data_IF_570126715095
#
_entry.id   IF_570126715095
#
_cell.length_a   1.000
_cell.length_b   1.000
_cell.length_c   1.000
_cell.angle_alpha   90.00
_cell.angle_beta   90.00
_cell.angle_gamma   90.00
#
_symmetry.space_group_name_H-M   'P 1'
#
loop_
_entity.id
_entity.type
_entity.pdbx_description
1 polymer ?
#
# COMPACT_ATOMS: atom_id res chain seq x y z
N UNK A 1 37.71 40.39 3.94
CA UNK A 1 37.74 39.49 3.59
C UNK A 1 37.34 38.08 4.30
N UNK A 2 37.30 38.33 5.83
CA UNK A 2 37.15 37.30 6.37
C UNK A 2 35.55 37.01 6.82
N UNK A 3 34.58 38.24 6.27
CA UNK A 3 33.17 38.45 6.69
C UNK A 3 32.44 38.13 4.93
N UNK A 4 33.41 37.32 3.92
CA UNK A 4 32.78 36.96 2.83
C UNK A 4 33.27 35.33 2.77
N UNK A 5 33.74 35.28 3.51
CA UNK A 5 34.19 34.02 3.80
C UNK A 5 32.85 32.91 4.79
N UNK A 6 32.21 33.65 5.49
CA UNK A 6 31.23 33.22 7.18
C UNK A 6 30.05 33.09 6.04
N UNK A 7 29.96 33.78 5.22
CA UNK A 7 28.67 34.22 4.85
C UNK A 7 28.47 32.78 3.46
N UNK A 8 29.75 32.35 2.61
CA UNK A 8 29.31 31.78 1.62
C UNK A 8 29.20 30.06 2.79
N UNK A 9 29.86 29.74 3.59
CA UNK A 9 29.90 28.42 4.22
C UNK A 9 28.34 28.37 4.87
N UNK A 10 28.08 29.47 5.65
CA UNK A 10 26.70 29.46 5.82
C UNK A 10 25.55 28.61 4.39
N UNK A 11 25.97 29.44 3.59
CA UNK A 11 24.79 29.13 2.83
C UNK A 11 25.02 27.77 1.99
N UNK A 12 26.33 27.08 1.28
CA UNK A 12 26.27 25.75 1.58
C UNK A 12 25.90 25.00 2.83
N UNK A 13 25.88 25.10 3.55
CA UNK A 13 24.97 23.95 5.11
C UNK A 13 23.20 24.29 5.14
N UNK A 14 22.93 25.21 4.21
CA UNK A 14 21.69 25.40 4.42
C UNK A 14 20.89 24.95 2.86
N UNK A 15 21.77 24.59 1.76
CA UNK A 15 21.38 23.95 0.41
C UNK A 15 21.98 22.36 0.60
N UNK A 16 22.68 21.76 1.57
CA UNK A 16 22.41 20.43 1.82
C UNK A 16 21.78 19.68 2.66
N UNK A 17 20.59 20.77 3.65
CA UNK A 17 19.61 20.44 4.21
C UNK A 17 18.31 19.77 3.52
N UNK A 18 18.34 20.44 2.16
CA UNK A 18 16.74 20.33 1.39
C UNK A 18 16.50 19.16 0.85
N UNK A 19 17.76 18.06 0.55
CA UNK A 19 17.73 17.12 -0.07
C UNK A 19 17.58 15.51 0.74
N UNK A 20 17.40 15.75 1.82
CA UNK A 20 17.02 14.56 2.57
C UNK A 20 15.26 13.89 2.87
N UNK A 21 14.92 14.08 0.76
CA UNK A 21 13.78 13.43 1.65
C UNK A 21 14.07 11.91 0.97
N UNK A 22 14.44 10.97 2.48
CA UNK A 22 14.98 9.60 2.48
C UNK A 22 13.89 8.95 1.19
N UNK A 23 14.56 7.81 0.44
CA UNK A 23 13.73 7.03 -0.59
C UNK A 23 12.67 6.76 0.51
N UNK A 24 11.63 6.35 -0.39
CA UNK A 24 10.16 5.87 0.40
C UNK A 24 10.69 3.98 0.20
N UNK A 25 10.41 3.48 1.14
CA UNK A 25 10.60 2.11 1.82
C UNK A 25 10.10 1.09 0.50
N UNK A 26 11.16 0.08 0.48
CA UNK A 26 10.00 -0.74 -0.78
C UNK A 26 9.71 -1.74 0.21
N UNK A 27 8.31 -1.74 -0.06
CA UNK A 27 7.26 -3.31 1.08
C UNK A 27 6.85 -4.46 0.56
N UNK A 28 7.21 -4.44 -0.88
CA UNK A 28 6.26 -5.19 -1.67
C UNK A 28 7.43 -6.27 -1.82
N UNK A 29 7.16 -7.86 -1.42
CA UNK A 29 8.18 -8.79 -1.34
C UNK A 29 7.84 -9.19 -2.49
N UNK A 30 8.95 -9.42 -3.79
CA UNK A 30 8.83 -10.12 -5.16
C UNK A 30 9.36 -11.41 -5.10
N UNK A 31 9.45 -11.92 -3.95
CA UNK A 31 9.94 -13.61 -4.48
C UNK A 31 8.79 -14.59 -3.33
N UNK A 32 7.27 -13.77 -3.04
CA UNK A 32 6.62 -14.51 -2.30
C UNK A 32 5.47 -14.51 -3.41
N UNK A 33 5.04 -15.70 -3.45
CA UNK A 33 4.07 -15.80 -4.42
C UNK A 33 2.54 -15.51 -4.01
N UNK A 34 2.35 -14.13 -4.63
CA UNK A 34 1.00 -13.79 -4.43
C UNK A 34 -0.47 -14.59 -3.75
N UNK A 35 -0.39 -15.57 -4.32
CA UNK A 35 -1.76 -16.64 -3.87
C UNK A 35 -1.39 -17.36 -2.58
N UNK A 36 0.12 -17.48 -1.86
CA UNK A 36 0.00 -18.02 -0.86
C UNK A 36 0.15 -17.07 0.44
N UNK A 37 0.77 -15.64 -0.26
CA UNK A 37 0.46 -14.66 0.74
C UNK A 37 -1.00 -14.41 0.89
N UNK A 38 -1.86 -13.83 -0.05
CA UNK A 38 -3.17 -13.95 0.09
C UNK A 38 -3.77 -15.45 1.41
N UNK A 39 -3.40 -16.44 1.11
CA UNK A 39 -3.54 -17.57 1.97
C UNK A 39 -3.01 -17.46 3.31
N UNK A 40 -2.24 -17.23 3.56
CA UNK A 40 -1.34 -16.84 4.84
C UNK A 40 -1.90 -15.78 5.46
N UNK A 41 -2.45 -14.95 5.30
CA UNK A 41 -3.25 -12.91 5.39
C UNK A 41 -4.26 -13.45 5.81
N UNK A 42 -4.74 -14.79 5.02
CA UNK A 42 -6.46 -15.24 5.28
C UNK A 42 -6.68 -16.18 7.07
N UNK A 43 -5.41 -16.64 6.94
CA UNK A 43 -5.32 -17.58 7.99
C UNK A 43 -5.08 -16.79 9.55
N UNK A 44 -4.63 -15.86 9.45
CA UNK A 44 -3.97 -14.72 10.44
C UNK A 44 -5.13 -14.10 10.58
N UNK A 45 -5.57 -13.34 9.71
CA UNK A 45 -7.05 -12.65 9.89
C UNK A 45 -8.46 -13.12 10.46
N UNK A 46 -8.35 -14.85 10.04
CA UNK A 46 -9.42 -15.50 10.87
C UNK A 46 -9.30 -15.79 12.36
N UNK A 47 -8.07 -15.94 12.63
CA UNK A 47 -7.45 -16.43 14.02
C UNK A 47 -7.91 -15.20 14.81
N UNK A 48 -7.52 -13.65 14.49
CA UNK A 48 -7.73 -12.61 15.37
C UNK A 48 -8.81 -11.94 15.32
N UNK A 49 -10.06 -12.59 14.62
CA UNK A 49 -11.11 -11.93 13.89
C UNK A 49 -11.04 -10.59 13.51
N UNK A 50 -10.20 -10.34 11.87
CA UNK A 50 -10.16 -9.21 11.58
C UNK A 50 -10.53 -9.79 9.68
N UNK A 51 -10.28 -8.63 8.87
CA UNK A 51 -10.71 -8.71 7.88
C UNK A 51 -8.68 -8.86 6.94
N UNK A 52 -9.18 -9.04 5.33
CA UNK A 52 -7.65 -9.33 5.23
C UNK A 52 -8.13 -7.30 4.14
N UNK A 53 -6.86 -6.77 4.09
CA UNK A 53 -6.65 -5.69 2.74
C UNK A 53 -5.45 -6.16 2.28
N UNK A 54 -5.50 -6.11 0.55
CA UNK A 54 -4.73 -6.40 -0.17
C UNK A 54 -4.15 -4.72 -0.91
N UNK A 55 -3.22 -4.66 -0.50
CA UNK A 55 -2.49 -3.50 -1.30
C UNK A 55 -1.83 -4.18 -2.70
N UNK A 56 -2.81 -3.93 -3.65
CA UNK A 56 -1.71 -4.45 -5.02
C UNK A 56 -1.29 -3.33 -5.62
N UNK A 57 -0.02 -3.79 -6.01
CA UNK A 57 0.53 -3.18 -6.48
C UNK A 57 2.46 -3.73 -6.81
N UNK A 58 3.42 -2.98 -6.48
CA UNK A 58 4.84 -3.17 -6.28
C UNK A 58 5.63 -2.41 -6.23
N UNK A 59 7.02 -2.03 -5.82
CA UNK A 59 7.82 -1.65 -5.42
C UNK A 59 8.55 -0.96 -6.72
N UNK A 60 7.94 -0.68 -8.06
CA UNK A 60 7.84 -0.06 -9.16
C UNK A 60 7.31 1.39 -9.06
N UNK A 61 6.01 1.21 -8.07
CA UNK A 61 5.00 1.89 -8.40
C UNK A 61 5.15 3.14 -7.17
N UNK A 62 5.46 4.70 -7.22
CA UNK A 62 5.79 5.31 -6.39
C UNK A 62 4.54 5.45 -5.47
N UNK A 63 3.09 5.77 -5.82
CA UNK A 63 2.49 5.81 -4.84
C UNK A 63 1.79 4.76 -4.18
N UNK A 64 2.13 3.32 -4.69
CA UNK A 64 2.20 2.62 -3.68
C UNK A 64 3.00 2.89 -2.36
N UNK A 65 4.15 2.82 -2.48
CA UNK A 65 5.15 3.05 -1.78
C UNK A 65 4.80 4.19 -0.78
N UNK A 66 4.23 5.67 -1.36
CA UNK A 66 3.77 6.73 -0.58
C UNK A 66 2.83 6.56 0.53
N UNK A 67 1.78 5.29 0.09
CA UNK A 67 0.26 4.93 0.31
C UNK A 67 1.05 3.90 1.68
N UNK A 68 1.54 3.01 1.43
CA UNK A 68 2.31 2.54 2.36
C UNK A 68 2.76 3.46 3.53
N UNK A 69 3.84 4.57 3.14
CA UNK A 69 4.83 4.90 3.96
C UNK A 69 3.75 5.91 4.79
N UNK A 70 2.14 6.51 4.49
CA UNK A 70 1.39 7.23 5.00
C UNK A 70 0.70 5.86 5.73
N UNK A 71 0.37 4.79 5.30
CA UNK A 71 -0.20 4.22 6.61
C UNK A 71 0.49 3.60 7.79
N UNK A 72 1.84 3.52 7.54
CA UNK A 72 3.12 3.51 8.37
C UNK A 72 3.14 4.98 9.23
N UNK A 73 3.07 5.98 9.38
CA UNK A 73 3.01 7.24 9.74
C UNK A 73 2.08 8.09 10.29
N UNK A 74 1.16 7.75 9.63
CA UNK A 74 -0.12 8.21 10.66
C UNK A 74 -1.10 7.42 11.57
N UNK A 75 -1.22 7.94 12.73
CA UNK A 75 -1.02 7.31 13.75
C UNK A 75 -2.58 6.96 13.90
N UNK A 76 -3.40 7.68 13.14
CA UNK A 76 -5.08 7.13 13.44
C UNK A 76 -5.47 6.01 12.17
N UNK A 77 -4.67 6.51 11.03
CA UNK A 77 -4.86 5.45 9.65
C UNK A 77 -4.35 4.37 10.41
N UNK A 78 -2.99 3.91 10.84
CA UNK A 78 -2.00 2.61 11.26
C UNK A 78 -3.05 2.43 12.69
N UNK A 79 -3.15 3.01 13.52
CA UNK A 79 -4.83 2.05 14.33
C UNK A 79 -5.74 1.67 14.22
N UNK A 80 -6.83 2.53 13.01
CA UNK A 80 -7.59 1.65 12.65
C UNK A 80 -7.07 0.15 11.39
N UNK A 81 -6.09 0.18 10.77
CA UNK A 81 -5.35 -0.86 10.14
C UNK A 81 -5.30 -2.26 10.93
N UNK A 82 -4.19 -1.56 12.25
CA UNK A 82 -3.92 -2.69 13.03
C UNK A 82 -5.16 -3.61 13.59
N UNK A 83 -5.83 -2.71 14.04
CA UNK A 83 -6.86 -3.13 15.02
C UNK A 83 -7.96 -3.98 14.52
N UNK A 84 -7.87 -3.77 12.79
CA UNK A 84 -8.97 -4.45 12.26
C UNK A 84 -9.22 -5.42 10.89
N UNK A 85 -7.95 -5.16 10.42
CA UNK A 85 -7.11 -5.89 9.37
C UNK A 85 -5.74 -6.49 9.73
N UNK A 86 -5.47 -7.83 8.57
CA UNK A 86 -4.50 -8.53 8.14
C UNK A 86 -4.30 -7.35 7.07
N UNK A 87 -2.95 -6.60 6.86
CA UNK A 87 -2.70 -5.70 5.97
C UNK A 87 -1.16 -6.04 5.25
N UNK A 88 -1.39 -6.76 3.90
CA UNK A 88 -0.74 -7.33 3.05
C UNK A 88 -0.42 -6.40 1.90
N UNK A 89 0.89 -6.36 1.43
CA UNK A 89 1.35 -5.86 0.17
C UNK A 89 1.39 -6.77 -0.83
N UNK A 90 0.60 -6.83 -1.72
CA UNK A 90 0.67 -8.18 -2.96
C UNK A 90 1.22 -7.39 -4.28
N UNK A 91 2.38 -8.05 -4.09
CA UNK A 91 2.95 -7.64 -5.56
C UNK A 91 2.32 -7.88 -7.06
N UNK A 92 2.28 -7.00 -7.44
CA UNK A 92 1.63 -7.59 -9.41
C UNK A 92 2.57 -6.19 -9.79
N UNK A 93 3.41 -6.77 -11.99
CA UNK A 93 3.88 -5.80 -12.31
C UNK A 93 3.23 -6.01 -13.38
N UNK A 94 2.31 -5.55 -14.10
CA UNK A 94 1.79 -5.68 -15.28
C UNK A 94 2.65 -5.29 -16.74
N UNK A 95 3.86 -4.84 -16.25
CA UNK A 95 4.83 -5.06 -17.05
C UNK A 95 5.83 -6.27 -17.47
N UNK A 96 5.80 -6.83 -16.61
CA UNK A 96 6.55 -8.01 -16.28
C UNK A 96 5.76 -9.03 -17.26
N UNK A 97 6.43 -9.58 -18.73
CA UNK A 97 6.30 -10.85 -19.00
C UNK A 97 7.36 -11.50 -19.16
N UNK A 98 7.18 -12.57 -18.07
CA UNK A 98 8.01 -13.79 -17.93
C UNK A 98 7.24 -14.87 -17.95
N UNK A 99 7.43 -15.75 -19.40
CA UNK A 99 6.91 -16.62 -19.59
C UNK A 99 5.55 -17.20 -19.61
N UNK A 100 4.65 -18.11 -19.78
CA UNK A 100 3.38 -18.67 -19.99
C UNK A 100 3.13 -18.88 -18.28
N UNK A 101 3.64 -19.43 -17.40
CA UNK A 101 3.50 -19.53 -16.18
C UNK A 101 3.09 -18.60 -15.47
N UNK A 102 3.60 -17.38 -15.55
CA UNK A 102 3.89 -16.18 -15.07
C UNK A 102 2.34 -15.16 -15.61
N UNK A 103 2.06 -15.42 -16.64
CA UNK A 103 1.22 -14.99 -16.67
C UNK A 103 -0.41 -15.69 -16.43
N UNK A 104 -0.32 -16.58 -16.24
CA UNK A 104 -1.25 -17.49 -15.96
C UNK A 104 -0.99 -17.44 -14.13
N UNK A 105 -0.41 -17.24 -13.63
CA UNK A 105 -0.42 -17.08 -12.09
C UNK A 105 -1.16 -15.63 -11.79
N UNK A 106 -0.30 -14.69 -12.63
CA UNK A 106 -1.24 -13.76 -12.81
C UNK A 106 -2.75 -13.07 -12.86
N UNK A 107 -3.01 -13.57 -14.46
CA UNK A 107 -4.62 -13.94 -14.02
C UNK A 107 -5.26 -15.04 -13.47
N UNK A 108 -5.13 -15.58 -12.56
CA UNK A 108 -5.30 -16.37 -11.64
C UNK A 108 -5.75 -15.08 -10.36
N UNK A 109 -4.80 -14.68 -10.17
CA UNK A 109 -4.75 -13.45 -9.14
C UNK A 109 -5.80 -12.36 -9.35
N UNK A 110 -5.72 -12.26 -10.85
CA UNK A 110 -6.93 -10.94 -11.00
C UNK A 110 -7.68 -11.63 -11.16
N UNK A 111 -8.30 -12.91 -11.24
CA UNK A 111 -9.75 -13.16 -11.14
C UNK A 111 -9.94 -13.55 -10.49
N UNK A 112 -9.11 -14.24 -9.18
CA UNK A 112 -9.63 -14.22 -7.39
C UNK A 112 -9.54 -12.82 -7.08
N UNK A 113 -9.12 -11.81 -7.40
CA UNK A 113 -9.26 -10.15 -6.13
C UNK A 113 -10.26 -9.83 -7.38
N UNK A 114 -10.88 -10.20 -8.20
CA UNK A 114 -12.18 -9.90 -8.60
C UNK A 114 -11.89 -8.39 -9.97
N UNK A 115 -10.28 -8.64 -10.59
CA UNK A 115 -10.08 -7.93 -11.60
C UNK A 115 -9.23 -6.30 -11.08
N UNK A 116 -9.32 -6.12 -9.92
CA UNK A 116 -8.90 -5.14 -9.12
C UNK A 116 -7.71 -3.72 -10.24
N UNK A 117 -7.06 -4.46 -11.47
CA UNK A 117 -6.08 -3.17 -11.92
C UNK A 117 -6.76 -2.62 -13.27
N UNK A 118 -8.09 -2.69 -12.99
CA UNK A 118 -9.23 -1.85 -13.78
C UNK A 118 -8.79 -0.38 -13.56
N UNK A 119 -8.81 -0.17 -12.04
CA UNK A 119 -8.45 1.03 -11.31
C UNK A 119 -7.43 1.67 -11.19
N UNK A 120 -6.26 1.27 -11.46
CA UNK A 120 -4.38 1.52 -11.38
C UNK A 120 -4.11 0.80 -10.20
N UNK A 121 -3.29 1.48 -10.13
CA UNK A 121 -1.96 1.00 -8.71
C UNK A 121 -2.07 2.56 -7.73
N UNK A 122 -1.76 2.30 -6.24
CA UNK A 122 -2.65 1.43 -5.94
C UNK A 122 -3.79 0.56 -5.86
N UNK A 123 -4.02 -0.45 -6.04
CA UNK A 123 -5.80 -0.57 -5.07
C UNK A 123 -5.86 -1.57 -4.54
N UNK A 124 -6.60 -1.20 -3.50
CA UNK A 124 -7.10 -2.53 -2.36
C UNK A 124 -8.15 -3.09 -2.44
N UNK A 125 -8.02 -4.12 -2.24
CA UNK A 125 -9.11 -5.20 -2.53
C UNK A 125 -9.49 -5.42 -0.48
N UNK A 126 -10.54 -5.75 -0.34
CA UNK A 126 -10.77 -5.74 1.23
C UNK A 126 -11.75 -7.63 1.07
N UNK A 127 -10.83 -8.10 1.54
CA UNK A 127 -11.44 -9.96 1.84
C UNK A 127 -12.12 -10.08 3.23
N UNK A 128 -13.43 -10.65 3.03
CA UNK A 128 -13.85 -11.38 4.60
C UNK A 128 -12.55 -12.35 4.92
N UNK A 129 -12.72 -12.84 6.50
CA UNK A 129 -12.10 -14.08 7.11
C UNK A 129 -12.40 -15.31 5.84
N UNK A 130 -13.43 -15.17 5.03
CA UNK A 130 -13.44 -16.67 4.19
C UNK A 130 -12.49 -16.49 3.03
N UNK A 131 -11.87 -15.42 2.57
CA UNK A 131 -11.24 -14.62 1.45
C UNK A 131 -12.41 -13.98 0.31
N UNK A 132 -13.80 -14.20 0.41
CA UNK A 132 -14.68 -12.98 -0.65
C UNK A 132 -14.20 -11.49 -0.64
N UNK A 133 -14.68 -11.38 -1.77
CA UNK A 133 -14.16 -9.82 -2.00
C UNK A 133 -15.61 -9.03 -1.98
N UNK A 134 -15.05 -8.14 -0.59
CA UNK A 134 -16.20 -7.14 -0.13
C UNK A 134 -16.09 -6.17 -0.64
N UNK A 135 -14.65 -5.16 -0.86
CA UNK A 135 -14.77 -4.05 -2.06
C UNK A 135 -13.44 -4.19 -2.61
N UNK A 136 -13.51 -3.26 -3.77
CA UNK A 136 -12.58 -2.23 -4.19
C UNK A 136 -12.42 -1.07 -3.83
N UNK A 137 -11.83 -0.67 -3.24
CA UNK A 137 -10.93 0.58 -3.39
C UNK A 137 -9.98 1.62 -4.49
N UNK A 138 -10.46 1.76 -5.36
CA UNK A 138 -9.50 3.14 -6.29
C UNK A 138 -8.80 4.00 -5.81
N UNK A 139 -7.29 3.67 -5.58
CA UNK A 139 -6.76 4.61 -4.26
C UNK A 139 -6.89 6.62 -4.95
N UNK A 140 -7.12 6.66 -5.95
CA UNK A 140 -7.55 8.37 -6.83
C UNK A 140 -8.63 8.77 -5.74
N UNK A 141 -9.46 8.20 -5.02
CA UNK A 141 -10.46 8.44 -4.16
C UNK A 141 -9.66 8.91 -2.61
N UNK A 142 -8.46 8.11 -2.35
CA UNK A 142 -8.13 8.30 -1.31
C UNK A 142 -7.07 9.92 -1.39
N UNK A 143 -6.72 10.00 -2.70
CA UNK A 143 -5.54 11.19 -2.92
C UNK A 143 -6.13 12.66 -2.33
N UNK A 144 -4.91 12.80 -1.77
CA UNK A 144 -5.01 14.68 -1.77
C UNK A 144 -3.96 15.36 -1.92
N UNK A 145 -3.19 16.70 -3.26
CA UNK A 145 -2.28 16.58 -3.56
C UNK A 145 -1.49 15.77 -3.99
N UNK A 146 -0.26 15.88 -3.56
CA UNK A 146 0.70 14.94 -3.56
C UNK A 146 0.71 13.81 -2.74
N UNK A 147 -0.50 13.42 -2.01
CA UNK A 147 -0.14 12.08 -1.23
C UNK A 147 -1.48 11.98 -1.31
N UNK A 148 -1.88 11.12 0.38
CA UNK A 148 -3.60 10.79 0.71
C UNK A 148 -4.05 11.37 1.58
N UNK A 149 -5.15 11.42 1.76
CA UNK A 149 -5.78 12.23 2.77
C UNK A 149 -6.63 11.25 4.13
N UNK A 150 -6.18 11.67 4.91
CA UNK A 150 -6.69 11.02 6.63
C UNK A 150 -8.12 10.30 6.57
N UNK A 151 -9.03 11.64 6.56
CA UNK A 151 -10.34 11.75 6.55
C UNK A 151 -10.87 10.77 5.46
N UNK A 152 -10.58 11.03 4.29
CA UNK A 152 -11.49 9.92 3.11
C UNK A 152 -10.67 8.50 3.39
N UNK A 153 -9.50 8.31 4.05
CA UNK A 153 -8.94 6.73 4.45
C UNK A 153 -9.37 6.54 5.21
N UNK A 154 -9.59 6.95 6.45
CA UNK A 154 -10.56 6.44 7.29
C UNK A 154 -11.77 6.17 7.05
N UNK A 155 -12.36 6.63 6.23
CA UNK A 155 -14.01 6.57 6.09
C UNK A 155 -13.91 5.35 5.39
N UNK A 156 -12.97 5.35 4.28
CA UNK A 156 -12.82 3.79 3.93
C UNK A 156 -13.04 2.65 4.36
N UNK A 157 -11.12 2.63 5.55
CA UNK A 157 -11.38 1.72 6.13
C UNK A 157 -12.10 1.22 7.23
N UNK A 158 -12.87 2.40 7.72
CA UNK A 158 -13.96 2.44 8.78
C UNK A 158 -15.37 1.44 8.31
N UNK A 159 -15.83 1.57 7.52
CA UNK A 159 -16.89 1.15 6.60
C UNK A 159 -16.52 -0.52 6.74
N UNK A 160 -15.59 -0.33 6.13
CA UNK A 160 -15.40 -1.69 5.78
C UNK A 160 -14.27 -2.84 6.62
N UNK A 161 -14.67 -2.70 8.23
CA UNK A 161 -14.20 -3.17 9.57
C UNK A 161 -15.19 -4.15 9.80
N UNK A 162 -14.72 -5.43 10.28
CA UNK A 162 -15.48 -6.73 10.67
C UNK A 162 -16.68 -6.43 11.30
N UNK A 163 -16.43 -5.37 12.13
CA UNK A 163 -17.85 -4.68 12.86
C UNK A 163 -18.99 -3.88 12.39
N UNK A 164 -18.60 -3.44 11.26
CA UNK A 164 -18.88 -2.30 10.33
C UNK A 164 -20.26 -3.42 9.27
N UNK A 165 -18.93 -4.80 9.05
CA UNK A 165 -20.03 -5.70 7.63
C UNK A 165 -20.60 -6.69 8.26
N UNK A 166 -20.48 -6.83 9.96
CA UNK A 166 -21.70 -7.81 9.89
C UNK A 166 -22.39 -7.51 11.24
#
# INVERSE_FOLDING_TARGET
MKRMITIAFMMTVVVMMAHAQGALKRVYNETIDPMTQIDEGLQKAKADGKFVICQLGGNWCPWCLKFADFVEKDTAVNKVVNDNFEYIHVNYNPRKKEGDASVEKAAQLMKRLNHPQRFGFPVFVVLDENGNVLHIQDSSFLEQGKGYDELKTLRFLKNWTPKAVK
#
